data_IF_497099412963
#
_entry.id   IF_497099412963
#
_cell.length_a   1.000
_cell.length_b   1.000
_cell.length_c   1.000
_cell.angle_alpha   90.00
_cell.angle_beta   90.00
_cell.angle_gamma   90.00
#
_symmetry.space_group_name_H-M   'P 1'
#
loop_
_entity.id
_entity.type
_entity.pdbx_description
1 polymer ?
#
# COMPACT_ATOMS: atom_id res chain seq x y z
N UNK A 1 5.57 11.97 8.12
CA UNK A 1 5.43 10.19 8.22
C UNK A 1 6.26 9.48 7.15
N UNK A 2 6.72 8.31 8.10
CA UNK A 2 7.81 7.21 7.80
C UNK A 2 7.62 6.04 7.02
N UNK A 3 7.75 6.09 5.95
CA UNK A 3 7.47 4.79 5.42
C UNK A 3 8.95 3.77 5.61
N UNK A 4 8.27 2.74 6.08
CA UNK A 4 8.74 1.54 6.96
C UNK A 4 8.66 0.33 6.09
N UNK A 5 7.69 -0.03 5.43
CA UNK A 5 7.40 -0.89 4.29
C UNK A 5 6.63 -0.63 3.48
N UNK A 6 6.68 -1.75 2.15
CA UNK A 6 6.10 -1.48 1.11
C UNK A 6 5.39 -2.94 0.31
N UNK A 7 4.12 -3.24 0.28
CA UNK A 7 3.77 -4.16 -0.23
C UNK A 7 2.89 -3.90 -1.81
N UNK A 8 3.42 -4.79 -2.96
CA UNK A 8 2.58 -4.47 -3.78
C UNK A 8 2.00 -5.96 -4.91
N UNK A 9 0.70 -5.93 -5.44
CA UNK A 9 0.23 -6.77 -5.74
C UNK A 9 0.40 -6.39 -7.35
N UNK A 10 0.85 -6.55 -8.23
CA UNK A 10 0.16 -6.79 -9.54
C UNK A 10 -0.35 -7.69 -10.23
N UNK A 11 -1.66 -6.91 -10.93
CA UNK A 11 -3.13 -7.70 -11.70
C UNK A 11 -3.32 -6.92 -13.06
N UNK A 12 -3.22 -8.47 -13.57
CA UNK A 12 -3.05 -8.24 -15.45
C UNK A 12 -4.22 -9.20 -15.55
N UNK A 13 -4.96 -8.48 -16.16
CA UNK A 13 -6.61 -9.46 -17.17
C UNK A 13 -7.57 -9.70 -15.87
N UNK A 14 -7.33 -9.42 -13.99
CA UNK A 14 -8.19 -10.13 -13.31
C UNK A 14 -7.38 -11.13 -12.55
N UNK A 15 -5.81 -11.02 -12.72
CA UNK A 15 -5.28 -12.03 -12.21
C UNK A 15 -3.87 -11.68 -11.48
N UNK A 16 -3.62 -12.13 -10.33
CA UNK A 16 -2.60 -11.78 -9.55
C UNK A 16 -1.51 -12.54 -10.78
N UNK A 17 -0.30 -11.26 -10.77
CA UNK A 17 0.45 -12.16 -11.66
C UNK A 17 1.68 -12.07 -11.00
N UNK A 18 2.26 -11.19 -10.18
CA UNK A 18 3.41 -10.55 -9.32
C UNK A 18 3.12 -10.10 -8.18
N UNK A 19 4.08 -10.10 -7.07
CA UNK A 19 4.33 -9.22 -5.62
C UNK A 19 5.53 -8.78 -5.25
N UNK A 20 5.46 -7.67 -4.77
CA UNK A 20 6.69 -7.47 -4.23
C UNK A 20 6.23 -6.75 -2.59
N UNK A 21 7.52 -7.47 -1.65
CA UNK A 21 7.35 -7.15 -0.38
C UNK A 21 8.88 -6.60 0.09
N UNK A 22 9.02 -5.35 0.79
CA UNK A 22 10.54 -4.94 1.69
C UNK A 22 10.17 -4.09 2.77
N UNK A 23 10.94 -4.41 3.73
CA UNK A 23 11.03 -3.24 4.70
C UNK A 23 11.62 -2.35 4.28
N UNK A 24 11.56 -1.21 4.45
CA UNK A 24 12.61 0.13 4.58
C UNK A 24 12.91 0.65 5.66
N UNK A 25 14.54 1.14 5.72
CA UNK A 25 14.42 1.72 6.91
C UNK A 25 14.35 3.42 6.14
N UNK A 26 13.37 4.35 7.21
CA UNK A 26 12.98 5.29 6.87
C UNK A 26 13.75 6.25 7.48
N UNK A 27 13.42 7.37 6.48
CA UNK A 27 14.56 8.45 6.58
C UNK A 27 13.51 9.99 6.97
N UNK A 28 13.26 10.67 8.25
CA UNK A 28 14.46 10.29 9.05
C UNK A 28 14.26 9.20 10.05
N UNK A 29 14.96 8.12 10.77
CA UNK A 29 15.64 6.53 11.26
C UNK A 29 14.34 7.09 12.39
N UNK A 30 13.08 7.34 12.61
CA UNK A 30 12.33 7.54 13.97
C UNK A 30 11.08 7.29 13.38
N UNK A 31 10.67 6.43 14.18
CA UNK A 31 9.24 5.86 15.27
C UNK A 31 8.56 7.00 16.14
N UNK A 32 7.34 7.21 16.40
CA UNK A 32 6.62 7.77 17.21
C UNK A 32 6.42 6.58 18.25
N UNK A 33 5.89 6.41 18.97
CA UNK A 33 5.00 5.61 19.70
C UNK A 33 3.78 5.13 18.91
N UNK A 34 2.70 6.16 18.48
CA UNK A 34 1.64 5.89 17.98
C UNK A 34 1.99 5.02 16.76
N UNK A 35 3.07 5.64 15.62
CA UNK A 35 3.22 4.84 14.82
C UNK A 35 3.71 3.60 14.95
N UNK A 36 4.12 2.68 15.71
CA UNK A 36 4.72 1.73 15.90
C UNK A 36 3.22 0.87 16.50
N UNK A 37 2.71 1.58 17.41
CA UNK A 37 0.90 0.77 17.38
C UNK A 37 0.29 0.48 16.26
N UNK A 38 0.40 1.35 15.26
CA UNK A 38 -0.39 1.23 13.99
C UNK A 38 -0.02 0.03 12.95
N UNK A 39 1.50 -0.16 13.10
CA UNK A 39 2.19 -0.97 11.89
C UNK A 39 2.65 -2.19 12.76
N UNK A 40 3.13 -1.88 13.75
CA UNK A 40 3.92 -3.35 15.04
C UNK A 40 5.04 -3.19 14.25
N UNK A 41 5.72 -1.97 14.02
CA UNK A 41 7.34 -2.21 12.84
C UNK A 41 8.13 -1.38 14.08
N UNK A 42 9.40 -1.47 14.97
CA UNK A 42 10.60 -0.61 15.50
C UNK A 42 11.28 -0.85 14.71
N UNK A 43 12.62 0.36 15.28
CA UNK A 43 13.09 1.08 14.43
C UNK A 43 14.54 -0.56 14.70
N UNK A 44 14.24 -1.33 15.68
CA UNK A 44 15.18 -2.32 15.48
C UNK A 44 14.91 -3.88 14.21
N UNK A 45 13.74 -3.78 14.02
CA UNK A 45 13.25 -4.31 12.75
C UNK A 45 13.71 -3.96 11.37
N UNK A 46 13.86 -2.22 11.65
CA UNK A 46 14.22 -1.92 10.10
C UNK A 46 15.72 -1.23 10.02
N UNK A 47 16.04 -1.30 11.33
CA UNK A 47 17.58 -0.90 11.09
C UNK A 47 18.35 -1.21 10.10
N UNK A 48 18.21 -2.23 9.42
CA UNK A 48 18.92 -3.25 8.18
C UNK A 48 18.44 -3.28 7.16
N UNK A 49 17.03 -2.48 7.28
CA UNK A 49 16.41 -3.01 5.68
C UNK A 49 16.86 -2.19 4.64
N UNK A 50 16.68 -2.08 3.50
CA UNK A 50 17.47 -0.98 2.52
C UNK A 50 16.43 0.33 2.48
N UNK A 51 17.28 1.61 2.07
CA UNK A 51 16.34 2.89 2.38
C UNK A 51 15.43 2.94 0.68
N UNK A 52 14.40 3.81 0.68
CA UNK A 52 13.37 3.76 -0.18
C UNK A 52 13.90 3.94 -1.45
N UNK A 53 14.80 4.48 -1.48
CA UNK A 53 14.85 4.65 -3.22
C UNK A 53 15.59 3.27 -3.94
N UNK A 54 15.94 2.90 -3.02
CA UNK A 54 17.18 1.03 -3.27
C UNK A 54 15.95 0.17 -4.05
N UNK A 55 14.79 0.38 -2.82
CA UNK A 55 13.56 -0.89 -2.86
C UNK A 55 12.53 0.07 -4.20
N UNK A 56 12.19 1.36 -4.01
CA UNK A 56 11.59 1.55 -5.37
C UNK A 56 12.03 1.53 -6.73
N UNK A 57 13.28 1.25 -7.02
CA UNK A 57 14.28 0.86 -8.12
C UNK A 57 13.46 -0.78 -8.84
N UNK A 58 13.54 -1.41 -7.52
CA UNK A 58 12.80 -3.03 -7.86
C UNK A 58 11.49 -2.36 -8.17
N UNK A 59 10.53 -1.94 -7.70
CA UNK A 59 9.24 -1.66 -7.99
C UNK A 59 8.86 -1.02 -9.25
N UNK A 60 9.48 -0.51 -9.69
CA UNK A 60 9.23 0.55 -11.09
C UNK A 60 9.20 -0.55 -12.11
N UNK A 61 10.09 -1.20 -12.97
CA UNK A 61 9.67 -1.78 -13.74
C UNK A 61 8.37 -3.25 -13.38
N UNK A 62 8.33 -3.40 -12.36
CA UNK A 62 6.94 -4.04 -11.91
C UNK A 62 5.59 -3.36 -12.17
N UNK A 63 5.45 -1.90 -12.22
CA UNK A 63 4.46 -0.78 -12.12
C UNK A 63 4.22 -0.16 -13.51
N UNK A 64 5.47 -0.47 -14.24
CA UNK A 64 5.40 0.48 -15.60
C UNK A 64 4.25 0.03 -16.53
N UNK A 65 3.74 1.47 -16.50
CA UNK A 65 2.85 1.09 -17.61
C UNK A 65 1.03 1.49 -16.72
N UNK A 66 1.56 1.05 -15.78
CA UNK A 66 0.12 0.39 -14.71
C UNK A 66 -0.46 1.75 -13.63
N UNK A 67 -2.09 1.55 -13.88
CA UNK A 67 -2.23 3.18 -12.64
C UNK A 67 -2.20 1.72 -11.32
N UNK A 68 -2.14 2.66 -10.23
CA UNK A 68 -1.63 2.50 -9.20
C UNK A 68 -2.99 2.23 -8.16
N UNK A 69 -3.27 1.78 -7.68
CA UNK A 69 -4.95 1.12 -6.88
C UNK A 69 -4.31 1.46 -5.37
N UNK A 70 -5.13 1.88 -4.25
CA UNK A 70 -4.88 1.78 -3.16
C UNK A 70 -6.20 2.18 -2.23
N UNK A 71 -6.47 1.44 -1.23
CA UNK A 71 -7.50 1.66 -0.72
C UNK A 71 -7.47 2.66 0.28
N UNK A 72 -8.35 3.66 0.26
CA UNK A 72 -8.22 5.30 0.88
C UNK A 72 -6.65 5.88 0.24
N UNK A 73 -6.63 6.08 -1.42
CA UNK A 73 -5.91 6.48 -2.08
C UNK A 73 -5.21 7.67 -1.49
N UNK A 74 -5.48 8.52 -1.01
CA UNK A 74 -5.05 10.01 -0.41
C UNK A 74 -4.07 9.41 0.59
N UNK A 75 -4.17 8.58 0.82
CA UNK A 75 -3.10 8.37 2.55
C UNK A 75 -1.88 7.73 1.60
N UNK A 76 -1.94 6.90 0.72
CA UNK A 76 -1.38 6.20 0.14
C UNK A 76 -0.11 7.17 -0.56
N UNK A 77 -1.10 7.74 -1.76
CA UNK A 77 -0.71 8.90 -2.76
C UNK A 77 0.41 10.17 -1.63
N UNK A 78 -0.06 10.51 -0.27
CA UNK A 78 0.78 11.85 0.10
C UNK A 78 1.08 11.33 1.05
N UNK A 79 1.57 9.54 1.52
CA UNK A 79 2.95 9.08 1.93
C UNK A 79 4.60 9.00 0.58
N UNK A 80 3.52 8.34 -0.36
CA UNK A 80 4.41 8.17 -1.52
C UNK A 80 5.14 9.62 -1.78
N UNK A 81 4.46 10.53 -1.95
CA UNK A 81 4.94 12.08 -2.55
C UNK A 81 6.00 12.65 -1.70
N UNK A 82 5.84 12.64 -0.36
CA UNK A 82 6.52 12.92 0.83
C UNK A 82 7.90 12.53 0.97
N UNK A 83 7.81 10.68 0.78
CA UNK A 83 8.79 9.97 0.69
C UNK A 83 9.89 10.78 -0.68
N UNK A 84 9.19 10.88 -1.65
CA UNK A 84 9.69 11.29 -2.77
C UNK A 84 10.65 12.23 -2.84
N UNK A 85 9.95 13.24 -2.05
CA UNK A 85 10.54 14.60 -1.91
C UNK A 85 11.76 14.71 -0.76
N UNK A 86 11.47 13.69 0.34
CA UNK A 86 12.73 13.25 1.29
C UNK A 86 13.94 12.84 0.85
N UNK A 87 13.54 12.73 -0.45
CA UNK A 87 14.71 11.81 -0.74
C UNK A 87 15.43 12.96 -2.13
N UNK A 88 14.54 14.10 -2.56
CA UNK A 88 15.03 14.90 -3.87
C UNK A 88 14.71 13.86 -4.72
N UNK A 89 13.79 13.33 -5.19
CA UNK A 89 13.41 12.25 -6.41
C UNK A 89 12.36 13.10 -6.96
N UNK A 90 12.49 13.13 -8.61
CA UNK A 90 11.11 13.63 -9.31
C UNK A 90 9.97 12.41 -8.98
N UNK A 91 8.89 13.13 -8.74
CA UNK A 91 7.77 12.28 -8.70
C UNK A 91 7.05 12.29 -10.04
N UNK A 92 6.96 11.16 -10.53
CA UNK A 92 6.13 10.86 -11.69
C UNK A 92 4.69 10.33 -11.32
N UNK A 93 3.97 11.24 -12.01
CA UNK A 93 2.70 11.67 -12.30
C UNK A 93 2.00 10.49 -12.02
N UNK A 94 1.89 9.18 -11.12
CA UNK A 94 1.18 8.40 -11.03
C UNK A 94 -0.57 8.50 -10.88
N UNK A 95 -1.63 7.73 -11.74
CA UNK A 95 -2.64 7.66 -11.62
C UNK A 95 -3.56 6.85 -11.05
N UNK A 96 -3.70 7.07 -9.36
CA UNK A 96 -4.20 6.38 -8.79
C UNK A 96 -5.45 6.31 -8.51
N UNK A 97 -6.51 4.86 -8.34
CA UNK A 97 -7.42 4.42 -8.01
C UNK A 97 -7.47 4.55 -6.80
N UNK A 98 -9.09 4.11 -6.35
CA UNK A 98 -9.01 3.87 -4.89
C UNK A 98 -10.60 3.14 -4.73
N UNK A 99 -10.19 1.77 -4.18
CA UNK A 99 -11.12 0.97 -3.76
C UNK A 99 -12.50 1.47 -2.55
N UNK A 100 -11.69 2.20 -1.91
CA UNK A 100 -12.45 2.82 -0.75
C UNK A 100 -13.82 3.29 -1.25
N UNK A 101 -13.26 4.39 -2.31
CA UNK A 101 -14.19 5.60 -2.57
C UNK A 101 -15.18 4.53 -3.75
N UNK A 102 -14.73 3.86 -4.79
CA UNK A 102 -15.54 2.88 -5.72
C UNK A 102 -16.45 1.86 -4.26
N UNK A 103 -15.82 1.45 -3.47
CA UNK A 103 -17.21 0.84 -2.76
C UNK A 103 -18.07 1.43 -1.74
N UNK A 104 -17.60 2.69 -1.40
CA UNK A 104 -18.97 3.19 -0.67
C UNK A 104 -19.86 3.72 -1.81
N UNK A 105 -19.60 3.55 -3.15
CA UNK A 105 -20.55 4.17 -4.65
C UNK A 105 -20.68 2.66 -4.53
N UNK A 106 -20.80 1.37 -5.15
CA UNK A 106 -21.05 0.32 -5.26
C UNK A 106 -21.72 -0.50 -4.74
N UNK A 107 -21.55 -0.11 -3.76
CA UNK A 107 -21.58 -1.64 -2.26
C UNK A 107 -22.33 -0.58 -0.94
N UNK A 108 -23.73 -0.88 -0.51
CA UNK A 108 -24.54 -0.11 0.24
C UNK A 108 -24.60 -0.87 1.21
N UNK A 109 -24.65 -0.74 2.43
CA UNK A 109 -25.39 -1.85 4.02
C UNK A 109 -23.96 -1.97 4.54
N UNK A 110 -22.77 -1.86 4.47
CA UNK A 110 -21.89 -2.37 5.24
C UNK A 110 -21.57 -1.20 6.61
N UNK A 111 -21.35 -2.12 7.61
CA UNK A 111 -21.14 -0.90 8.63
C UNK A 111 -19.52 -0.22 8.85
N UNK A 112 -19.27 -0.47 7.51
CA UNK A 112 -17.89 0.66 7.43
C UNK A 112 -17.37 0.41 6.31
N UNK A 113 -16.38 0.65 5.51
CA UNK A 113 -15.46 0.46 4.41
C UNK A 113 -14.44 0.39 4.47
N UNK A 114 -13.82 0.05 5.60
CA UNK A 114 -12.62 -0.50 6.15
C UNK A 114 -11.91 -1.19 5.21
N UNK A 115 -10.83 -1.65 4.92
CA UNK A 115 -10.36 -2.85 3.90
C UNK A 115 -10.93 -4.32 4.45
N UNK A 116 -10.55 -4.16 5.66
CA UNK A 116 -10.98 -5.68 5.91
C UNK A 116 -12.77 -5.86 5.97
N UNK A 117 -13.69 -5.37 6.06
CA UNK A 117 -14.45 -5.31 5.88
C UNK A 117 -14.91 -5.41 4.26
N UNK A 118 -14.19 -4.75 3.60
CA UNK A 118 -14.44 -4.64 1.86
C UNK A 118 -14.27 -5.70 1.67
N UNK A 119 -12.80 -6.02 1.72
CA UNK A 119 -12.29 -7.47 1.15
C UNK A 119 -13.25 -8.93 1.57
N UNK A 120 -14.04 -8.74 3.15
CA UNK A 120 -14.74 -9.86 3.24
C UNK A 120 -15.76 -9.79 3.13
N UNK A 121 -16.77 -9.04 2.47
CA UNK A 121 -18.09 -8.99 1.81
C UNK A 121 -17.46 -9.11 0.17
N UNK A 122 -16.23 -9.41 -0.44
CA UNK A 122 -16.11 -9.62 -1.41
C UNK A 122 -15.21 -11.40 -1.63
N UNK A 123 -15.16 -11.99 -0.30
CA UNK A 123 -14.80 -13.34 0.07
C UNK A 123 -13.61 -13.38 -0.30
N UNK A 124 -12.58 -12.43 0.52
CA UNK A 124 -11.33 -12.36 0.93
C UNK A 124 -10.87 -11.88 2.20
N UNK A 125 -10.64 -12.91 3.35
CA UNK A 125 -10.38 -12.89 4.55
C UNK A 125 -9.09 -11.85 5.04
N UNK A 126 -8.42 -10.79 5.24
CA UNK A 126 -7.96 -10.24 5.60
C UNK A 126 -7.21 -10.68 7.27
N UNK A 127 -6.10 -11.78 6.90
CA UNK A 127 -5.73 -12.08 8.67
C UNK A 127 -5.18 -10.94 9.32
N UNK A 128 -3.54 -10.25 8.54
CA UNK A 128 -2.78 -9.56 8.98
C UNK A 128 -2.63 -8.32 8.42
N UNK A 129 -3.92 -7.28 9.64
CA UNK A 129 -4.23 -6.29 9.43
C UNK A 129 -2.60 -5.45 9.36
N UNK A 130 -2.57 -4.26 8.21
CA UNK A 130 -1.48 -3.31 8.98
C UNK A 130 -0.06 -4.12 8.37
N UNK A 131 -0.31 -5.26 7.91
CA UNK A 131 1.11 -5.78 7.36
C UNK A 131 0.85 -5.23 5.90
N UNK A 132 2.05 -4.99 4.89
CA UNK A 132 1.94 -4.40 4.16
C UNK A 132 1.59 -5.10 2.90
N UNK A 133 2.06 -6.53 2.99
CA UNK A 133 1.68 -7.29 1.62
C UNK A 133 -0.09 -8.08 1.30
N UNK A 134 -0.28 -8.53 3.09
CA UNK A 134 -1.43 -8.86 3.30
C UNK A 134 -2.76 -7.43 2.82
N UNK A 135 -2.27 -6.65 3.05
CA UNK A 135 -3.26 -5.03 2.85
C UNK A 135 -3.36 -5.45 1.30
N UNK A 136 -1.90 -5.12 0.11
CA UNK A 136 -2.28 -5.27 -0.74
C UNK A 136 -2.97 -5.98 -1.51
N UNK A 137 -2.90 -7.49 -1.04
CA UNK A 137 -3.49 -8.79 -1.68
C UNK A 137 -5.29 -8.27 -1.59
N UNK A 138 -5.32 -7.90 -0.60
CA UNK A 138 -6.84 -7.13 -0.19
C UNK A 138 -7.25 -6.39 -0.98
N UNK A 139 -6.19 -5.10 -1.34
CA UNK A 139 -7.05 -4.22 -2.15
C UNK A 139 -7.08 -4.86 -3.47
N UNK A 140 -5.64 -5.53 -4.51
CA UNK A 140 -6.04 -6.10 -5.25
C UNK A 140 -7.19 -6.74 -5.40
N UNK A 141 -7.66 -7.84 -4.41
CA UNK A 141 -8.89 -8.37 -4.62
C UNK A 141 -9.92 -7.89 -5.25
N UNK A 142 -10.25 -6.95 -4.14
CA UNK A 142 -11.28 -5.52 -4.42
C UNK A 142 -11.01 -4.97 -5.53
N UNK A 143 -9.73 -4.60 -6.08
CA UNK A 143 -9.56 -4.06 -7.35
C UNK A 143 -10.53 -4.73 -8.54
N UNK A 144 -9.75 -5.42 -8.67
CA UNK A 144 -10.08 -6.55 -9.53
C UNK A 144 -11.48 -6.68 -9.82
N UNK A 145 -12.54 -6.66 -8.88
CA UNK A 145 -14.13 -6.94 -9.28
C UNK A 145 -14.86 -5.74 -9.38
N UNK A 146 -14.15 -4.33 -8.90
CA UNK A 146 -14.98 -3.38 -9.03
C UNK A 146 -14.04 -2.17 -9.85
N UNK A 147 -12.98 -2.19 -10.15
CA UNK A 147 -12.01 -1.39 -10.42
C UNK A 147 -11.89 -1.80 -12.05
#
# INVERSE_FOLDING_TARGET
TSVCSVGVVIVRDGEFTDSFYSLIRPEPEYYSYWNTRVHGLTLADTAQAPVFPDVWKEIVPLIEGLPLVAHNKGFDESCLKAVFKTYCLDYPDYTFHCTLQTARRRVKGLPNYQLHTVSAYFGYELEQHHHALADAEACAWIARLII
#
